data_IF_584834168554
#
_entry.id   IF_584834168554
#
_cell.length_a   1.000
_cell.length_b   1.000
_cell.length_c   1.000
_cell.angle_alpha   90.00
_cell.angle_beta   90.00
_cell.angle_gamma   90.00
#
_symmetry.space_group_name_H-M   'P 1'
#
loop_
_entity.id
_entity.type
_entity.pdbx_description
1 polymer ?
#
# COMPACT_ATOMS: atom_id res chain seq x y z
N UNK A 1 25.70 -21.88 -2.25
CA UNK A 1 25.50 -20.93 -2.84
C UNK A 1 25.96 -19.97 -1.80
N UNK A 2 26.32 -18.92 -1.92
CA UNK A 2 27.02 -18.04 -1.03
C UNK A 2 25.98 -17.02 -0.62
N UNK A 3 25.67 -17.25 0.62
CA UNK A 3 24.53 -16.43 1.41
C UNK A 3 25.12 -14.98 1.34
N UNK A 4 25.14 -13.87 0.45
CA UNK A 4 25.37 -12.97 0.79
C UNK A 4 24.70 -12.56 2.00
N UNK A 5 25.31 -11.80 3.03
CA UNK A 5 24.22 -10.86 4.51
C UNK A 5 23.88 -10.09 3.12
N UNK A 6 22.80 -9.83 2.70
CA UNK A 6 22.40 -8.40 2.07
C UNK A 6 22.26 -7.49 3.81
N UNK A 7 22.49 -6.84 3.31
CA UNK A 7 23.04 -5.44 4.60
C UNK A 7 21.30 -4.60 4.58
N UNK A 8 20.89 -5.30 6.14
CA UNK A 8 19.53 -4.32 5.95
C UNK A 8 19.09 -3.11 5.48
N UNK A 9 18.27 -3.00 5.13
CA UNK A 9 17.63 -1.96 4.32
C UNK A 9 17.36 -0.75 5.49
N UNK A 10 18.17 0.20 5.42
CA UNK A 10 17.92 1.38 5.95
C UNK A 10 16.44 2.23 5.98
N UNK A 11 15.65 2.57 6.48
CA UNK A 11 14.36 3.64 6.20
C UNK A 11 14.59 5.09 6.37
N UNK A 12 14.47 6.00 5.33
CA UNK A 12 14.53 7.01 5.33
C UNK A 12 12.69 7.23 5.46
N UNK A 13 12.03 8.37 6.43
CA UNK A 13 10.71 8.40 6.99
C UNK A 13 10.22 9.86 7.03
N UNK A 14 9.15 10.08 6.86
CA UNK A 14 8.44 11.73 7.26
C UNK A 14 6.98 11.36 6.95
N UNK A 15 6.48 12.91 7.00
CA UNK A 15 5.14 12.76 7.33
C UNK A 15 4.36 14.02 6.05
N UNK A 16 3.20 13.01 5.66
CA UNK A 16 2.77 14.05 4.55
C UNK A 16 1.37 14.79 5.73
N UNK A 17 0.99 13.72 6.93
CA UNK A 17 0.08 14.54 7.35
C UNK A 17 -0.04 13.88 8.74
N UNK A 18 0.61 15.02 9.55
CA UNK A 18 0.95 14.41 11.37
C UNK A 18 -0.77 14.45 12.15
N UNK A 19 -0.74 13.38 13.04
CA UNK A 19 -2.23 13.43 13.65
C UNK A 19 -2.02 14.64 14.67
N UNK A 20 -3.09 15.00 15.12
CA UNK A 20 -3.44 16.35 16.68
C UNK A 20 -3.19 15.94 17.51
N UNK A 21 -3.67 14.14 17.70
CA UNK A 21 -2.84 13.30 19.10
C UNK A 21 -2.18 12.49 18.71
N UNK A 22 -1.36 12.63 19.56
CA UNK A 22 -0.14 11.61 19.58
C UNK A 22 0.12 10.38 20.40
N UNK A 23 -1.20 10.64 21.29
CA UNK A 23 -0.97 10.00 22.42
C UNK A 23 -1.41 8.65 22.36
N UNK A 24 -2.54 8.32 21.19
CA UNK A 24 -3.01 7.08 20.77
C UNK A 24 -1.99 5.98 19.92
N UNK A 25 -2.30 4.65 20.02
CA UNK A 25 -2.23 3.30 19.50
C UNK A 25 -2.81 3.58 18.27
N UNK A 26 -2.39 3.90 16.98
CA UNK A 26 -3.51 4.10 15.79
C UNK A 26 -3.77 2.70 15.53
N UNK A 27 -4.75 2.12 14.30
CA UNK A 27 -4.46 1.44 13.69
C UNK A 27 -3.84 1.66 12.75
N UNK A 28 -3.10 0.81 11.71
CA UNK A 28 -2.10 1.49 10.47
C UNK A 28 -2.41 0.22 9.06
N UNK A 29 -3.24 1.24 8.12
CA UNK A 29 -2.75 0.58 6.82
C UNK A 29 -1.69 0.97 6.55
N UNK A 30 -0.80 0.08 5.91
CA UNK A 30 0.59 -0.42 5.87
C UNK A 30 0.69 -0.71 3.96
N UNK A 31 0.27 0.15 3.41
CA UNK A 31 0.66 0.26 2.11
C UNK A 31 2.09 0.05 1.78
N UNK A 32 2.01 -1.15 0.70
CA UNK A 32 3.72 -1.87 0.26
C UNK A 32 3.82 -1.41 -1.13
N UNK A 33 4.54 -0.57 -2.01
CA UNK A 33 4.59 -0.24 -3.55
C UNK A 33 4.86 -1.57 -4.09
N UNK A 34 4.14 -2.05 -4.95
CA UNK A 34 4.73 -2.82 -5.76
C UNK A 34 6.24 -2.86 -6.62
N UNK A 35 6.66 -2.17 -6.63
CA UNK A 35 8.35 -1.57 -7.27
C UNK A 35 9.41 -2.67 -6.64
N UNK A 36 8.91 -2.40 -4.97
CA UNK A 36 9.92 -3.11 -3.95
C UNK A 36 10.03 -4.69 -3.70
N UNK A 37 9.03 -5.20 -4.71
CA UNK A 37 8.85 -7.27 -4.57
C UNK A 37 9.57 -7.22 -5.71
N UNK A 38 10.49 -6.37 -6.42
CA UNK A 38 11.44 -6.49 -7.41
C UNK A 38 12.91 -6.20 -6.75
N UNK A 39 13.13 -5.75 -5.56
CA UNK A 39 14.65 -5.19 -5.00
C UNK A 39 14.78 -6.57 -4.34
N UNK A 40 15.84 -7.33 -4.25
CA UNK A 40 16.82 -7.86 -3.56
C UNK A 40 16.52 -7.71 -1.99
N UNK A 41 16.39 -8.67 -1.24
CA UNK A 41 16.28 -8.33 0.13
C UNK A 41 14.90 -7.85 0.85
N UNK A 42 13.73 -7.33 0.05
CA UNK A 42 12.81 -6.84 0.79
C UNK A 42 11.60 -7.71 1.43
N UNK A 43 11.82 -8.70 1.37
CA UNK A 43 11.12 -9.32 2.43
C UNK A 43 11.80 -9.20 3.98
N UNK A 44 13.00 -9.42 4.25
CA UNK A 44 13.44 -8.88 5.59
C UNK A 44 12.90 -7.64 5.89
N UNK A 45 13.46 -6.75 4.87
CA UNK A 45 12.97 -5.15 5.27
C UNK A 45 11.54 -4.79 5.29
N UNK A 46 10.63 -5.58 4.79
CA UNK A 46 9.34 -5.23 4.78
C UNK A 46 8.93 -6.01 6.32
N UNK A 47 9.61 -6.83 6.67
CA UNK A 47 9.17 -7.76 8.11
C UNK A 47 9.25 -6.81 8.84
N UNK A 48 10.79 -7.32 9.37
CA UNK A 48 11.64 -5.60 10.17
C UNK A 48 10.81 -4.10 10.16
N UNK A 49 10.52 -3.77 8.90
CA UNK A 49 9.44 -2.53 9.17
C UNK A 49 8.10 -2.80 9.76
N UNK A 50 7.60 -3.82 9.64
CA UNK A 50 6.04 -4.02 9.99
C UNK A 50 6.01 -4.40 11.79
N UNK A 51 7.31 -5.31 11.98
CA UNK A 51 7.31 -5.67 13.15
C UNK A 51 7.92 -4.28 14.40
N UNK A 52 8.56 -3.89 13.69
CA UNK A 52 8.60 -2.27 14.23
C UNK A 52 7.58 -1.56 14.44
N UNK A 53 6.22 -1.22 13.58
CA UNK A 53 5.33 -0.64 13.74
C UNK A 53 4.28 -1.29 14.54
N UNK A 54 4.69 -2.58 14.68
CA UNK A 54 3.76 -3.44 15.69
C UNK A 54 4.04 -2.73 17.26
N UNK A 55 5.06 -2.48 17.69
CA UNK A 55 5.60 -2.06 18.84
C UNK A 55 4.65 -0.75 19.24
N UNK A 56 3.74 -0.06 18.53
CA UNK A 56 3.54 1.85 18.62
C UNK A 56 2.23 2.03 18.31
N UNK A 57 1.46 0.55 17.21
CA UNK A 57 0.09 0.56 16.63
C UNK A 57 -0.60 -0.88 17.24
N UNK A 58 -1.92 -0.48 17.25
CA UNK A 58 -3.36 -1.22 17.77
C UNK A 58 -3.24 -2.66 16.85
N UNK A 59 -3.20 -2.17 15.59
CA UNK A 59 -3.68 -3.69 14.78
C UNK A 59 -3.03 -2.85 13.41
N UNK A 60 -2.09 -3.81 12.26
CA UNK A 60 -1.70 -3.48 11.05
C UNK A 60 -2.42 -4.09 10.36
N UNK A 61 -2.96 -3.43 8.80
CA UNK A 61 -3.19 -4.06 7.75
C UNK A 61 -2.32 -3.65 7.05
N UNK A 62 -1.72 -5.26 6.21
CA UNK A 62 -0.96 -4.73 4.69
C UNK A 62 -1.64 -4.60 3.73
N UNK A 63 -0.98 -3.66 2.26
CA UNK A 63 -1.74 -3.71 1.27
C UNK A 63 -0.86 -3.73 0.77
N UNK A 64 -1.01 -4.86 -0.62
CA UNK A 64 0.28 -5.20 -1.51
C UNK A 64 -0.56 -4.31 -2.54
N UNK A 65 0.49 -3.32 -3.59
CA UNK A 65 0.36 -2.91 -4.56
C UNK A 65 0.07 -4.12 -5.95
N UNK A 66 0.39 -3.55 -6.76
CA UNK A 66 -0.20 -4.62 -8.01
C UNK A 66 1.30 -4.83 -8.68
N UNK A 67 2.53 -4.39 -8.30
CA UNK A 67 3.96 -4.63 -9.28
C UNK A 67 3.77 -5.04 -10.39
N UNK A 68 4.79 -5.76 -10.61
CA UNK A 68 5.08 -6.15 -12.40
C UNK A 68 4.07 -6.92 -12.91
N UNK A 69 2.65 -7.07 -12.15
CA UNK A 69 1.64 -7.70 -12.85
C UNK A 69 0.74 -6.60 -13.27
N UNK A 70 0.32 -5.56 -12.60
CA UNK A 70 -0.15 -4.48 -13.02
C UNK A 70 0.11 -4.04 -14.06
N UNK A 71 1.61 -3.63 -13.77
CA UNK A 71 2.16 -2.65 -14.76
C UNK A 71 1.88 -3.48 -16.48
N UNK A 72 2.31 -4.92 -16.24
CA UNK A 72 2.11 -5.68 -17.85
C UNK A 72 0.84 -5.41 -18.41
N UNK A 73 -0.62 -4.86 -17.00
CA UNK A 73 -1.65 -5.10 -17.64
C UNK A 73 -1.72 -3.52 -18.31
N UNK A 74 -0.94 -2.23 -17.68
CA UNK A 74 -0.54 -0.99 -18.29
C UNK A 74 -0.48 -1.30 -19.42
N UNK A 75 0.49 -1.94 -20.02
CA UNK A 75 1.35 -2.38 -20.92
C UNK A 75 0.31 -2.81 -22.55
N UNK A 76 -0.75 -3.84 -22.13
CA UNK A 76 -1.65 -4.45 -22.82
C UNK A 76 -2.95 -3.23 -23.27
N UNK A 77 -3.14 -2.98 -22.11
CA UNK A 77 -3.92 -1.51 -22.07
C UNK A 77 -3.45 -0.37 -23.30
N UNK A 78 -1.92 -0.20 -22.86
CA UNK A 78 -1.82 1.09 -24.02
C UNK A 78 -1.85 0.70 -25.16
N UNK A 79 -2.04 -0.93 -25.82
CA UNK A 79 -2.33 -1.29 -27.09
C UNK A 79 -3.62 -1.70 -27.27
N UNK A 80 -4.25 -2.01 -26.23
CA UNK A 80 -6.20 -2.36 -26.95
C UNK A 80 -6.67 -1.76 -26.37
N UNK A 81 -6.55 -0.41 -25.86
CA UNK A 81 -7.73 0.03 -24.73
C UNK A 81 -8.69 -0.65 -24.41
N UNK A 82 -8.47 -1.35 -23.48
CA UNK A 82 -9.39 -2.15 -22.62
C UNK A 82 -10.64 -1.22 -22.07
N UNK A 83 -11.65 -1.76 -21.89
CA UNK A 83 -12.67 -0.85 -21.07
C UNK A 83 -12.31 -0.85 -19.71
N UNK A 84 -12.30 0.48 -18.93
CA UNK A 84 -11.77 0.85 -17.91
C UNK A 84 -11.98 0.12 -16.97
N UNK A 85 -13.44 -0.45 -16.77
CA UNK A 85 -14.07 -0.85 -16.01
C UNK A 85 -13.49 -2.41 -15.63
N UNK A 86 -12.99 -2.94 -16.75
CA UNK A 86 -12.41 -4.46 -17.17
C UNK A 86 -10.91 -4.08 -16.76
N UNK A 87 -10.09 -3.10 -17.35
CA UNK A 87 -8.86 -2.76 -16.66
C UNK A 87 -8.52 -2.73 -15.07
N UNK A 88 -9.22 -2.13 -14.54
CA UNK A 88 -9.24 -1.46 -13.08
C UNK A 88 -9.62 -3.04 -12.46
N UNK A 89 -10.41 -4.14 -12.95
CA UNK A 89 -10.64 -5.47 -12.06
C UNK A 89 -9.81 -6.09 -12.25
N UNK A 90 -9.34 -6.31 -13.72
CA UNK A 90 -8.18 -7.01 -13.93
C UNK A 90 -7.11 -6.65 -12.88
N UNK A 91 -6.61 -5.12 -12.84
CA UNK A 91 -6.08 -4.72 -11.73
C UNK A 91 -6.15 -5.44 -10.10
N UNK A 92 -7.36 -5.12 -9.92
CA UNK A 92 -7.64 -5.78 -8.77
C UNK A 92 -7.18 -7.09 -8.42
N UNK A 93 -7.65 -7.83 -9.57
CA UNK A 93 -7.13 -9.50 -9.61
C UNK A 93 -5.36 -9.30 -9.52
N UNK A 94 -4.96 -8.92 -10.30
CA UNK A 94 -3.28 -8.73 -10.23
C UNK A 94 -2.53 -8.45 -8.71
N UNK A 95 -3.56 -7.41 -7.81
CA UNK A 95 -3.17 -6.77 -6.86
C UNK A 95 -3.79 -8.38 -5.67
N UNK A 96 -4.52 -9.10 -6.02
CA UNK A 96 -4.89 -10.16 -4.97
C UNK A 96 -3.50 -11.16 -4.86
N UNK A 97 -3.52 -11.16 -6.77
CA UNK A 97 -2.25 -12.25 -6.63
C UNK A 97 -1.11 -11.70 -6.03
N UNK A 98 -0.87 -10.18 -6.27
CA UNK A 98 0.48 -9.82 -5.20
C UNK A 98 -0.01 -9.94 -3.77
N UNK A 99 -1.05 -9.69 -3.41
CA UNK A 99 -1.44 -10.21 -1.93
C UNK A 99 -1.13 -11.51 -1.50
N UNK A 100 -1.27 -12.48 -1.84
CA UNK A 100 -0.91 -13.71 -1.96
C UNK A 100 0.48 -14.13 -1.91
N UNK A 101 1.54 -13.69 -2.29
CA UNK A 101 2.81 -13.32 -2.70
C UNK A 101 2.98 -13.31 -1.43
N UNK A 102 3.12 -11.99 -1.59
CA UNK A 102 3.31 -11.23 0.25
C UNK A 102 2.71 -11.68 0.79
N UNK A 103 2.27 -12.24 1.83
CA UNK A 103 1.52 -13.13 2.53
C UNK A 103 2.11 -14.41 3.00
N UNK A 104 2.60 -15.07 2.33
CA UNK A 104 3.84 -16.26 1.85
C UNK A 104 4.96 -15.89 1.95
N UNK A 105 5.55 -15.02 1.71
CA UNK A 105 6.79 -14.73 1.62
C UNK A 105 7.08 -14.05 3.12
N UNK A 106 6.51 -13.41 3.49
CA UNK A 106 6.14 -12.51 4.80
C UNK A 106 6.12 -13.57 5.90
N UNK A 107 5.65 -14.45 5.66
CA UNK A 107 4.36 -15.66 6.86
C UNK A 107 3.69 -15.29 7.54
N UNK A 108 2.72 -13.96 6.58
CA UNK A 108 1.47 -13.23 7.29
C UNK A 108 0.45 -13.95 6.88
N UNK A 109 -1.04 -14.47 7.81
CA UNK A 109 -2.06 -14.41 7.08
C UNK A 109 -2.35 -13.87 6.27
N UNK A 110 -2.99 -14.38 5.09
CA UNK A 110 -3.59 -13.62 3.88
C UNK A 110 -5.24 -13.49 4.61
N UNK A 111 -6.03 -12.29 4.63
CA UNK A 111 -7.46 -12.34 5.17
C UNK A 111 -8.20 -10.96 5.38
N UNK A 112 -9.15 -11.25 5.79
CA UNK A 112 -10.26 -9.35 5.96
C UNK A 112 -9.62 -8.81 7.18
N UNK A 113 -9.75 -7.47 6.70
CA UNK A 113 -9.45 -6.67 8.19
C UNK A 113 -9.79 -6.89 9.19
N UNK A 114 -11.24 -7.84 9.34
CA UNK A 114 -12.28 -7.43 10.44
C UNK A 114 -11.96 -9.25 11.53
N UNK A 115 -10.83 -10.03 10.54
CA UNK A 115 -10.53 -11.43 11.17
C UNK A 115 -9.51 -11.16 12.29
N UNK A 116 -9.37 -10.02 12.69
CA UNK A 116 -9.13 -9.61 14.00
C UNK A 116 -6.98 -10.05 14.13
N UNK A 117 -7.09 -10.73 13.21
CA UNK A 117 -5.46 -10.91 12.88
C UNK A 117 -4.79 -10.17 13.06
N UNK A 118 -3.37 -9.76 13.43
CA UNK A 118 -2.64 -8.59 13.54
C UNK A 118 -1.07 -8.78 13.20
N UNK A 119 -0.44 -8.73 12.55
CA UNK A 119 -0.62 -8.19 11.19
C UNK A 119 -1.17 -9.15 10.43
N UNK A 120 -1.91 -8.45 9.13
CA UNK A 120 -2.58 -9.39 8.22
C UNK A 120 -2.36 -8.70 6.78
N UNK A 121 -2.02 -9.43 5.78
CA UNK A 121 -2.23 -8.99 4.69
C UNK A 121 -3.59 -9.35 4.02
N UNK A 122 -3.90 -8.18 3.65
CA UNK A 122 -5.57 -8.02 2.87
C UNK A 122 -5.51 -8.76 1.68
N UNK A 123 -6.28 -9.33 1.66
CA UNK A 123 -7.19 -9.95 0.17
C UNK A 123 -7.77 -9.19 -0.36
N UNK A 124 -7.20 -8.57 -1.36
CA UNK A 124 -8.06 -7.49 -2.27
C UNK A 124 -9.33 -8.43 -2.95
N UNK A 125 -9.05 -9.65 -2.79
CA UNK A 125 -10.20 -10.48 -3.79
C UNK A 125 -11.48 -10.86 -2.93
N UNK A 126 -11.02 -10.76 -1.23
CA UNK A 126 -12.29 -10.99 -0.32
C UNK A 126 -12.21 -9.76 0.16
N UNK A 127 -12.87 -8.29 -0.34
CA UNK A 127 -13.03 -6.90 -0.08
C UNK A 127 -13.35 -7.18 1.45
N UNK A 128 -14.27 -7.59 1.64
CA UNK A 128 -15.30 -7.61 3.46
C UNK A 128 -15.87 -6.27 3.62
N UNK A 129 -15.67 -5.68 4.71
CA UNK A 129 -16.15 -4.31 4.78
C UNK A 129 -15.89 -3.10 3.92
N UNK A 130 -14.66 -3.60 3.49
CA UNK A 130 -13.78 -2.50 2.76
C UNK A 130 -14.02 -2.46 1.29
N UNK A 131 -14.77 -3.35 1.01
CA UNK A 131 -15.14 -3.49 -0.55
C UNK A 131 -15.99 -2.06 -1.28
N UNK A 132 -17.21 -1.42 -0.11
CA UNK A 132 -17.16 -0.45 -0.28
C UNK A 132 -16.51 0.86 -0.39
N UNK A 133 -15.52 0.78 0.30
CA UNK A 133 -14.28 1.44 -0.29
C UNK A 133 -13.85 1.45 -1.48
N UNK A 134 -13.11 0.48 -1.69
CA UNK A 134 -12.89 0.51 -3.17
C UNK A 134 -13.62 1.12 -4.19
N UNK A 135 -15.04 0.66 -4.12
CA UNK A 135 -16.06 0.76 -5.22
C UNK A 135 -15.88 1.80 -5.20
N UNK A 136 -16.12 3.06 -3.84
CA UNK A 136 -16.25 4.34 -4.02
C UNK A 136 -15.56 5.46 -4.89
N UNK A 137 -13.99 4.73 -5.44
CA UNK A 137 -13.12 5.49 -6.05
C UNK A 137 -13.32 4.65 -7.73
N UNK A 138 -13.06 5.95 -8.55
CA UNK A 138 -13.10 5.99 -9.92
C UNK A 138 -12.30 4.47 -10.43
N UNK A 139 -13.14 4.01 -11.13
CA UNK A 139 -12.26 2.96 -11.75
C UNK A 139 -11.31 3.03 -12.72
N UNK A 140 -10.42 3.52 -12.90
CA UNK A 140 -9.77 4.34 -14.29
C UNK A 140 -7.99 3.85 -13.67
N UNK A 141 -7.23 4.13 -14.12
CA UNK A 141 -5.87 3.92 -13.70
C UNK A 141 -4.89 4.81 -13.17
N UNK A 142 -6.07 6.19 -13.00
CA UNK A 142 -6.07 7.10 -11.89
C UNK A 142 -5.92 6.82 -10.59
N UNK A 143 -6.25 5.76 -10.31
CA UNK A 143 -6.95 5.09 -9.30
C UNK A 143 -5.77 4.35 -8.57
N UNK A 144 -5.21 3.46 -8.00
CA UNK A 144 -4.25 3.07 -7.63
C UNK A 144 -4.11 2.48 -6.16
N UNK A 145 -3.46 1.45 -5.82
CA UNK A 145 -3.05 1.04 -5.02
C UNK A 145 -2.84 1.93 -3.72
N UNK A 146 -2.24 3.27 -3.78
CA UNK A 146 -2.54 4.50 -3.08
C UNK A 146 -3.64 4.35 -2.69
N UNK A 147 -4.37 5.35 -3.25
CA UNK A 147 -6.08 5.13 -3.21
C UNK A 147 -6.92 4.71 -2.48
N UNK A 148 -6.49 3.30 -2.70
CA UNK A 148 -7.34 2.20 -2.21
C UNK A 148 -6.80 2.13 -0.88
N UNK A 149 -5.61 2.11 -0.61
CA UNK A 149 -4.89 2.16 1.08
C UNK A 149 -5.65 3.18 1.57
N UNK A 150 -5.96 4.54 1.02
CA UNK A 150 -6.36 5.67 1.81
C UNK A 150 -7.56 5.15 2.14
N UNK A 151 -8.37 5.03 1.07
CA UNK A 151 -9.85 5.06 1.40
C UNK A 151 -10.25 3.66 1.96
N UNK A 152 -9.29 2.73 1.93
CA UNK A 152 -9.65 1.30 3.37
C UNK A 152 -9.34 1.94 4.48
N UNK A 153 -7.74 2.75 4.62
CA UNK A 153 -7.86 4.03 6.11
C UNK A 153 -8.72 4.49 6.61
N UNK A 154 -9.68 5.14 5.04
CA UNK A 154 -10.36 6.23 6.40
C UNK A 154 -11.52 5.56 6.38
N UNK A 155 -11.76 4.60 5.64
CA UNK A 155 -12.86 3.58 6.50
C UNK A 155 -12.73 2.74 7.77
N UNK A 156 -11.71 2.30 8.29
CA UNK A 156 -11.11 1.75 8.94
C UNK A 156 -11.25 2.33 10.27
N UNK A 157 -10.57 3.89 10.27
CA UNK A 157 -9.96 5.10 10.98
C UNK A 157 -9.11 4.55 11.35
N UNK A 158 -7.95 4.47 10.51
CA UNK A 158 -6.54 3.97 10.59
C UNK A 158 -5.64 5.07 10.10
N UNK A 159 -4.50 5.37 10.82
CA UNK A 159 -3.49 5.84 9.61
C UNK A 159 -3.09 5.20 8.53
N UNK A 160 -2.12 5.84 7.88
CA UNK A 160 -1.89 5.43 6.65
C UNK A 160 -0.25 5.41 6.51
N UNK A 161 0.22 4.66 6.96
CA UNK A 161 1.87 4.37 6.15
C UNK A 161 2.24 3.90 4.85
N UNK A 162 2.92 4.71 3.80
CA UNK A 162 3.05 4.69 2.41
C UNK A 162 4.74 4.21 2.38
N UNK A 163 4.67 2.89 2.31
CA UNK A 163 5.83 2.37 1.84
C UNK A 163 6.57 2.34 0.41
N UNK A 164 6.91 3.20 -0.07
CA UNK A 164 7.39 3.46 -1.05
C UNK A 164 9.26 3.40 -1.91
N UNK A 165 9.37 2.68 -3.25
CA UNK A 165 10.61 2.69 -3.29
C UNK A 165 11.69 4.33 -3.62
N UNK A 166 11.02 5.13 -2.94
CA UNK A 166 11.48 7.00 -3.28
C UNK A 166 10.82 7.56 -2.13
N UNK A 167 11.63 8.51 -1.97
CA UNK A 167 11.10 9.38 -0.91
C UNK A 167 10.31 10.59 -1.94
N UNK A 168 9.19 10.65 -1.53
CA UNK A 168 8.61 11.92 -2.20
C UNK A 168 9.30 13.00 -1.98
N UNK A 169 9.05 13.68 -3.41
CA UNK A 169 10.22 14.79 -3.88
C UNK A 169 9.64 15.96 -3.46
N UNK A 170 8.13 15.78 -2.37
CA UNK A 170 7.90 17.17 -1.70
C UNK A 170 6.73 17.22 -0.91
N UNK A 171 6.23 17.72 0.12
CA UNK A 171 4.99 17.70 0.96
C UNK A 171 3.85 17.55 0.72
N UNK A 172 3.44 18.33 -0.15
CA UNK A 172 2.04 18.38 -0.81
C UNK A 172 1.86 17.83 -1.46
N UNK A 173 0.72 17.08 -0.99
CA UNK A 173 -0.31 16.28 -1.49
C UNK A 173 -0.30 15.83 -2.87
N UNK A 174 -1.41 17.01 -3.73
CA UNK A 174 -1.84 17.78 -4.55
C UNK A 174 -0.77 17.51 -5.90
N UNK A 175 0.35 18.46 -4.98
CA UNK A 175 1.75 18.24 -6.23
C UNK A 175 2.19 16.84 -6.01
N UNK A 176 2.41 16.33 -5.39
CA UNK A 176 2.69 14.54 -4.86
C UNK A 176 1.77 13.85 -5.96
N UNK A 177 0.50 14.01 -5.86
CA UNK A 177 -0.23 13.47 -7.16
C UNK A 177 0.06 14.24 -8.80
N UNK A 178 0.50 15.08 -8.64
CA UNK A 178 0.31 15.82 -10.08
C UNK A 178 2.09 14.90 -10.59
N UNK A 179 2.69 14.98 -10.01
CA UNK A 179 3.99 14.06 -9.95
C UNK A 179 4.14 13.09 -10.40
N UNK A 180 3.32 12.32 -9.88
CA UNK A 180 3.38 10.88 -9.92
C UNK A 180 3.39 9.85 -8.84
N UNK A 181 4.02 10.43 -7.65
CA UNK A 181 4.42 9.73 -6.75
C UNK A 181 3.49 8.79 -6.34
N UNK A 182 2.27 9.78 -5.99
CA UNK A 182 0.70 8.83 -5.39
C UNK A 182 -0.30 9.24 -7.08
N UNK A 183 -1.26 8.33 -6.99
CA UNK A 183 -2.01 8.36 -7.95
C UNK A 183 -3.42 9.93 -7.90
N UNK A 184 -3.37 9.97 -9.09
CA UNK A 184 -4.31 11.28 -9.12
C UNK A 184 -5.71 11.02 -8.50
N UNK A 185 -6.12 10.19 -8.12
CA UNK A 185 -7.60 10.08 -7.00
C UNK A 185 -7.12 9.74 -5.26
N UNK A 186 -5.81 10.07 -5.36
CA UNK A 186 -5.00 10.03 -3.17
C UNK A 186 -5.51 11.65 -2.53
N UNK A 187 -5.51 12.68 -3.86
CA UNK A 187 -5.65 13.97 -2.56
C UNK A 187 -7.22 13.45 -2.36
N UNK A 188 -8.61 13.27 -2.66
CA UNK A 188 -9.47 12.71 -2.43
C UNK A 188 -9.97 11.79 -1.55
N UNK A 189 -9.35 10.87 -1.66
CA UNK A 189 -9.41 9.39 -1.28
C UNK A 189 -8.93 10.00 0.52
N UNK A 190 -7.80 10.34 0.72
CA UNK A 190 -7.23 10.72 2.07
C UNK A 190 -7.80 11.68 2.77
N UNK A 191 -8.88 12.54 2.23
CA UNK A 191 -9.44 13.50 2.89
C UNK A 191 -9.54 13.60 4.44
N UNK A 192 -10.37 12.43 4.83
CA UNK A 192 -10.75 11.83 6.32
C UNK A 192 -9.35 11.44 6.80
N UNK A 193 -7.96 11.72 6.49
CA UNK A 193 -7.41 10.57 7.22
C UNK A 193 -7.01 11.83 8.16
N UNK A 194 -5.92 11.59 9.51
CA UNK A 194 -5.76 12.17 10.33
C UNK A 194 -4.00 12.23 10.19
N UNK A 195 -4.03 10.96 9.74
CA UNK A 195 -2.22 10.52 9.78
C UNK A 195 -2.05 9.61 8.49
N UNK A 196 -0.58 10.69 8.32
CA UNK A 196 -0.28 10.06 6.73
C UNK A 196 0.69 9.95 6.83
N UNK A 197 1.59 9.15 6.70
CA UNK A 197 3.14 8.92 7.01
C UNK A 197 3.81 8.06 5.70
N UNK A 198 5.22 8.25 5.45
CA UNK A 198 5.74 7.88 4.36
C UNK A 198 7.16 6.49 4.86
N UNK A 199 7.68 5.77 4.09
CA UNK A 199 8.83 5.01 4.49
C UNK A 199 9.67 4.63 3.08
N UNK A 200 10.65 5.20 2.64
CA UNK A 200 11.60 4.86 1.60
C UNK A 200 12.56 4.18 2.09
N UNK A 201 13.56 2.81 1.33
CA UNK A 201 14.68 2.48 1.18
C UNK A 201 16.02 4.13 1.23
N UNK A 202 16.55 4.06 2.05
CA UNK A 202 17.61 4.87 2.04
C UNK A 202 18.84 4.77 1.01
N UNK A 203 19.17 4.81 0.07
CA UNK A 203 19.68 4.44 -1.38
C UNK A 203 21.60 4.64 -0.75
#
# INVERSE_FOLDING_TARGET
MSSQEEKPWEWDHGWLRQPCDRSKRPRVVVKVGGSLFSTPGWQHAVQSLIAHEALSSHSIVVLAGGGALVNGLRIIDANSSLPPLLAHDLALEAMGITAQLVATMLKLPLGEEETGASPVVLDIKKRGVVGNAIESLPPSWDTTSDSIAAAVAATTKSALLLVKSTPPPIHDIECLASKGWVDHSFPTACINLEAIRWVAPRQ
#
